data_IF_711351146975
#
_entry.id   IF_711351146975
#
_cell.length_a   1.000
_cell.length_b   1.000
_cell.length_c   1.000
_cell.angle_alpha   90.00
_cell.angle_beta   90.00
_cell.angle_gamma   90.00
#
_symmetry.space_group_name_H-M   'P 1'
#
loop_
_entity.id
_entity.type
_entity.pdbx_description
1 polymer ?
#
# COMPACT_ATOMS: atom_id res chain seq x y z
N UNK A 1 0.55 -1.92 -15.69
CA UNK A 1 1.86 -2.78 -15.30
C UNK A 1 1.95 -3.59 -14.19
N UNK A 2 1.77 -2.87 -12.86
CA UNK A 2 1.23 -4.08 -11.52
C UNK A 2 0.24 -4.79 -12.00
N UNK A 3 -0.66 -4.74 -12.22
CA UNK A 3 -2.36 -5.55 -12.33
C UNK A 3 -1.43 -6.90 -13.87
N UNK A 4 -1.06 -6.14 -14.56
CA UNK A 4 -0.97 -7.06 -15.86
C UNK A 4 0.43 -7.83 -15.00
N UNK A 5 1.39 -7.74 -14.55
CA UNK A 5 2.41 -8.58 -13.95
C UNK A 5 1.94 -9.90 -13.01
N UNK A 6 0.85 -9.24 -12.39
CA UNK A 6 0.24 -9.87 -11.82
C UNK A 6 -0.78 -11.35 -12.34
N UNK A 7 -1.68 -10.56 -13.20
CA UNK A 7 -2.71 -11.42 -13.66
C UNK A 7 -1.99 -12.56 -15.03
N UNK A 8 -1.05 -12.34 -15.79
CA UNK A 8 0.06 -13.01 -16.39
C UNK A 8 0.70 -13.98 -15.46
N UNK A 9 1.06 -13.85 -14.15
CA UNK A 9 1.62 -14.73 -13.45
C UNK A 9 3.41 -14.31 -13.80
N UNK A 10 4.20 -13.30 -13.73
CA UNK A 10 5.55 -12.82 -14.13
C UNK A 10 6.50 -13.01 -12.66
N UNK A 11 7.28 -13.24 -13.07
CA UNK A 11 8.52 -13.83 -12.05
C UNK A 11 8.06 -12.76 -10.05
N UNK A 12 8.47 -13.32 -9.46
CA UNK A 12 8.41 -12.75 -8.30
C UNK A 12 8.86 -11.17 -8.11
N UNK A 13 10.51 -11.14 -8.83
CA UNK A 13 10.98 -9.94 -9.31
C UNK A 13 10.31 -9.12 -9.78
N UNK A 14 9.55 -9.51 -11.12
CA UNK A 14 8.97 -8.40 -11.93
C UNK A 14 8.03 -7.90 -10.99
N UNK A 15 7.47 -8.34 -10.20
CA UNK A 15 5.87 -8.04 -9.78
C UNK A 15 6.66 -7.03 -8.54
N UNK A 16 8.06 -7.58 -7.87
CA UNK A 16 8.47 -6.91 -6.69
C UNK A 16 9.07 -5.08 -7.39
N UNK A 17 9.48 -4.80 -8.59
CA UNK A 17 9.84 -4.27 -9.37
C UNK A 17 8.61 -3.00 -9.60
N UNK A 18 7.60 -3.44 -10.16
CA UNK A 18 5.80 -2.77 -10.41
C UNK A 18 5.55 -2.33 -8.97
N UNK A 19 5.37 -2.79 -7.85
CA UNK A 19 5.24 -2.62 -6.79
C UNK A 19 5.87 -1.72 -6.35
N UNK A 20 7.38 -1.53 -6.54
CA UNK A 20 8.24 -0.26 -6.05
C UNK A 20 7.96 0.96 -7.27
N UNK A 21 7.98 0.53 -8.90
CA UNK A 21 7.32 1.80 -9.25
C UNK A 21 5.74 2.65 -9.13
N UNK A 22 5.12 1.80 -8.41
CA UNK A 22 3.53 1.92 -8.12
C UNK A 22 3.70 2.71 -6.57
N UNK A 23 4.71 2.53 -5.74
CA UNK A 23 5.32 3.19 -4.49
C UNK A 23 5.87 4.81 -5.08
N UNK A 24 6.74 4.54 -6.12
CA UNK A 24 7.18 6.31 -6.51
C UNK A 24 6.62 6.81 -6.85
N UNK A 25 5.30 6.23 -7.73
CA UNK A 25 4.51 7.14 -8.22
C UNK A 25 3.52 8.11 -7.14
N UNK A 26 3.53 7.30 -5.77
CA UNK A 26 2.74 7.69 -4.63
C UNK A 26 3.52 8.42 -4.03
N UNK A 27 5.00 8.66 -3.96
CA UNK A 27 5.66 9.27 -3.38
C UNK A 27 5.86 10.97 -4.09
N UNK A 28 5.95 10.53 -5.48
CA UNK A 28 5.79 11.63 -6.36
C UNK A 28 4.45 12.82 -6.06
N UNK A 29 3.46 12.08 -6.06
CA UNK A 29 2.31 12.93 -5.85
C UNK A 29 2.71 13.31 -4.27
N UNK A 30 2.76 12.88 -3.23
CA UNK A 30 3.09 13.35 -2.26
C UNK A 30 3.93 14.89 -2.07
N UNK A 31 5.14 14.03 -2.60
CA UNK A 31 5.84 15.72 -2.94
C UNK A 31 4.90 16.63 -3.82
N UNK A 32 4.40 16.33 -4.78
CA UNK A 32 3.84 17.43 -5.48
C UNK A 32 2.76 18.22 -4.88
N UNK A 33 1.93 17.60 -3.79
CA UNK A 33 0.98 18.05 -3.08
C UNK A 33 1.18 18.77 -1.96
N UNK A 34 2.55 18.60 -1.48
CA UNK A 34 2.65 19.00 -0.17
C UNK A 34 2.60 17.74 1.10
N UNK A 35 2.30 16.51 0.45
CA UNK A 35 1.60 15.64 1.58
C UNK A 35 3.23 14.80 2.17
N UNK A 36 3.16 14.91 3.83
CA UNK A 36 3.89 14.37 4.35
C UNK A 36 3.24 12.80 4.69
N UNK A 37 3.66 12.24 3.59
CA UNK A 37 3.06 10.60 3.09
C UNK A 37 3.54 10.08 4.61
N UNK A 38 4.88 10.12 5.10
CA UNK A 38 4.94 9.11 6.55
C UNK A 38 3.97 9.04 7.43
N UNK A 39 3.64 10.79 7.60
CA UNK A 39 2.50 11.19 8.84
C UNK A 39 1.43 10.40 8.58
N UNK A 40 1.17 10.91 7.42
CA UNK A 40 -0.19 10.27 6.55
C UNK A 40 -0.48 8.48 6.83
N UNK A 41 0.90 7.73 6.43
CA UNK A 41 0.53 6.55 6.66
C UNK A 41 0.50 6.15 8.18
N UNK A 42 0.95 6.77 9.10
CA UNK A 42 1.38 6.28 10.39
C UNK A 42 -0.06 6.84 11.33
N UNK A 43 -0.41 8.08 10.59
CA UNK A 43 -1.99 8.32 11.33
C UNK A 43 -3.07 6.86 10.56
N UNK A 44 -3.17 6.71 9.38
CA UNK A 44 -4.07 5.61 8.54
C UNK A 44 -3.56 4.18 9.29
N UNK A 45 -2.85 3.75 9.36
CA UNK A 45 -1.84 2.41 9.90
C UNK A 45 -1.36 2.76 11.37
N UNK A 46 -1.98 3.10 12.47
CA UNK A 46 -1.54 3.17 13.82
C UNK A 46 -1.47 2.59 14.60
N UNK A 47 -0.93 1.12 14.49
CA UNK A 47 -1.17 -0.23 15.12
C UNK A 47 -2.39 -0.99 15.39
N UNK A 48 -3.73 -0.44 15.04
CA UNK A 48 -5.54 -0.71 14.95
C UNK A 48 -5.26 -1.04 13.50
N UNK A 49 -6.60 -2.13 13.35
CA UNK A 49 -6.94 -2.12 12.31
C UNK A 49 -8.21 -1.41 11.45
N UNK A 50 -7.81 -0.59 10.72
CA UNK A 50 -8.54 0.78 10.48
C UNK A 50 -10.26 0.69 10.29
N UNK A 51 -10.34 -0.29 10.17
CA UNK A 51 -12.01 -1.10 9.99
C UNK A 51 -12.52 -1.30 11.59
N UNK A 52 -12.27 -2.45 12.11
CA UNK A 52 -12.48 -3.15 13.73
C UNK A 52 -11.79 -2.12 14.57
N UNK A 53 -10.82 -1.14 14.19
CA UNK A 53 -9.82 -0.16 15.41
C UNK A 53 -9.70 -1.39 16.77
N UNK A 54 -9.33 -2.49 16.65
CA UNK A 54 -8.59 -3.68 17.79
C UNK A 54 -7.54 -3.93 16.73
N UNK A 55 -6.41 -4.09 17.98
CA UNK A 55 -5.25 -5.04 17.98
C UNK A 55 -5.29 -6.32 19.28
N UNK A 56 -5.34 -7.25 18.64
CA UNK A 56 -5.27 -8.38 17.36
C UNK A 56 -6.75 -7.60 16.32
N UNK A 57 -6.25 -7.69 14.86
CA UNK A 57 -7.84 -7.77 14.13
C UNK A 57 -8.54 -9.15 14.30
N UNK A 58 -9.85 -8.21 14.66
CA UNK A 58 -11.25 -9.07 14.67
C UNK A 58 -12.01 -9.26 13.62
N UNK A 59 -11.68 -9.03 12.74
CA UNK A 59 -12.74 -9.00 11.53
C UNK A 59 -12.57 -10.05 11.17
N UNK A 60 -13.99 -10.84 10.87
CA UNK A 60 -14.54 -11.80 9.95
C UNK A 60 -14.30 -12.01 8.49
N UNK A 61 -14.56 -11.16 7.61
CA UNK A 61 -14.49 -10.73 6.34
C UNK A 61 -13.55 -10.56 5.83
N UNK A 62 -12.61 -10.69 4.88
CA UNK A 62 -11.48 -10.42 4.32
C UNK A 62 -12.13 -9.65 3.15
N UNK A 63 -11.53 -8.42 2.60
CA UNK A 63 -11.53 -7.51 1.63
C UNK A 63 -11.66 -8.79 0.43
#
# INVERSE_FOLDING_TARGET
ELSDAVLRRKNHAAIADEMADVLAWVCSFANLLNVDLSAALAKKYNGVCPRCKKAPCECTDTP
#
